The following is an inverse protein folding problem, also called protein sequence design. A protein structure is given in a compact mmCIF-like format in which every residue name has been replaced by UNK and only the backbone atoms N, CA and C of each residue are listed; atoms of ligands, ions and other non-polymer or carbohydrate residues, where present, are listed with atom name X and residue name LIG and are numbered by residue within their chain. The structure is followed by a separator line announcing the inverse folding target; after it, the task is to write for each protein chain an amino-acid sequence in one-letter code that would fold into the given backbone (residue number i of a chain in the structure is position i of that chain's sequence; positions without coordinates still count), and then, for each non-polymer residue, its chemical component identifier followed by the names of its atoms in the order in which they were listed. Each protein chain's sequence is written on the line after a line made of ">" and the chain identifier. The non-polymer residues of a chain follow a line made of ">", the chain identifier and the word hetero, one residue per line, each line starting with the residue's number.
data_IF_821726583324
#
_entry.id   IF_821726583324
#
_cell.length_a   1.000
_cell.length_b   1.000
_cell.length_c   1.000
_cell.angle_alpha   90.00
_cell.angle_beta   90.00
_cell.angle_gamma   90.00
#
_symmetry.space_group_name_H-M   'P 1'
#
loop_
_entity.id
_entity.type
_entity.pdbx_description
1 polymer ?
#
# COMPACT_ATOMS: atom_id res chain seq x y z
N UNK A 1 -49.00 30.34 0.77
CA UNK A 1 -48.04 30.64 -0.32
C UNK A 1 -46.79 29.76 -0.51
N UNK A 2 -47.31 28.43 -1.21
CA UNK A 2 -45.75 27.51 -1.46
C UNK A 2 -46.32 27.41 -2.64
N UNK A 3 -45.84 27.93 -3.60
CA UNK A 3 -45.71 27.38 -4.93
C UNK A 3 -45.07 25.94 -5.89
N UNK A 4 -46.01 25.04 -5.41
CA UNK A 4 -45.67 23.60 -6.06
C UNK A 4 -44.99 24.04 -7.73
N UNK A 5 -44.10 23.79 -8.30
CA UNK A 5 -43.81 23.46 -9.51
C UNK A 5 -44.63 22.39 -10.17
N UNK A 6 -45.59 22.55 -10.85
CA UNK A 6 -45.90 21.87 -11.76
C UNK A 6 -45.39 21.81 -13.00
N UNK A 7 -43.68 21.02 -13.23
CA UNK A 7 -43.06 20.68 -14.36
C UNK A 7 -44.15 20.03 -15.20
N UNK A 8 -45.04 20.72 -16.02
CA UNK A 8 -45.46 19.71 -16.64
C UNK A 8 -44.41 19.12 -17.94
N UNK A 9 -44.27 17.87 -17.45
CA UNK A 9 -43.44 16.65 -18.44
C UNK A 9 -44.99 16.42 -19.33
N UNK A 10 -45.04 17.40 -20.41
CA UNK A 10 -45.25 16.61 -21.51
C UNK A 10 -44.35 15.28 -21.90
N UNK A 11 -44.95 14.29 -21.28
CA UNK A 11 -44.31 12.94 -21.33
C UNK A 11 -44.77 12.54 -22.45
N UNK A 12 -43.52 12.45 -23.56
CA UNK A 12 -43.68 11.68 -24.88
C UNK A 12 -44.33 10.24 -24.25
N UNK A 13 -45.16 9.97 -24.77
CA UNK A 13 -46.19 8.50 -24.47
C UNK A 13 -44.89 7.64 -25.03
N UNK A 14 -44.22 7.70 -26.34
CA UNK A 14 -43.39 7.10 -27.02
C UNK A 14 -41.71 6.99 -26.47
N UNK A 15 -41.52 8.09 -25.36
CA UNK A 15 -40.53 8.01 -24.24
C UNK A 15 -40.97 7.06 -23.19
N UNK A 16 -42.03 7.56 -22.76
CA UNK A 16 -42.51 6.44 -21.42
C UNK A 16 -42.61 4.92 -22.19
N UNK A 17 -43.30 4.64 -23.33
CA UNK A 17 -42.99 3.39 -23.63
C UNK A 17 -41.58 2.87 -24.27
N UNK A 18 -40.41 3.55 -24.33
CA UNK A 18 -39.25 3.37 -24.63
C UNK A 18 -38.65 3.32 -23.06
N UNK A 19 -39.10 3.75 -22.31
CA UNK A 19 -38.41 3.27 -20.87
C UNK A 19 -38.51 2.38 -20.89
N UNK A 20 -40.24 1.76 -20.33
CA UNK A 20 -40.93 0.81 -20.23
C UNK A 20 -40.42 -0.54 -20.73
N UNK A 21 -39.91 -0.28 -21.97
CA UNK A 21 -39.56 -1.80 -22.78
C UNK A 21 -38.09 -1.63 -22.35
N UNK A 22 -37.58 -0.67 -22.11
CA UNK A 22 -35.92 -0.97 -21.68
C UNK A 22 -35.78 -1.24 -20.60
N UNK A 23 -37.10 -0.90 -19.09
CA UNK A 23 -36.79 -1.41 -17.73
C UNK A 23 -37.36 -3.29 -18.58
N UNK A 24 -38.02 -3.58 -19.30
CA UNK A 24 -38.50 -5.14 -19.16
C UNK A 24 -37.48 -5.97 -20.05
N UNK A 25 -36.53 -5.05 -20.94
CA UNK A 25 -35.53 -6.14 -21.43
C UNK A 25 -34.46 -5.94 -20.06
N UNK A 26 -33.97 -4.70 -19.39
CA UNK A 26 -33.37 -5.21 -18.06
C UNK A 26 -33.48 -6.27 -17.24
N UNK A 27 -34.97 -6.01 -16.93
CA UNK A 27 -35.76 -7.43 -15.90
C UNK A 27 -35.69 -9.12 -17.19
N UNK A 28 -35.68 -8.64 -18.19
CA UNK A 28 -35.48 -10.37 -18.62
C UNK A 28 -34.17 -10.71 -18.81
N UNK A 29 -33.28 -9.90 -19.24
CA UNK A 29 -32.01 -10.02 -18.86
C UNK A 29 -31.05 -10.68 -17.35
N UNK A 30 -31.53 -9.40 -16.55
CA UNK A 30 -31.63 -10.60 -15.00
C UNK A 30 -31.95 -11.35 -14.65
N UNK A 31 -33.32 -11.35 -15.07
CA UNK A 31 -33.86 -13.32 -14.83
C UNK A 31 -33.16 -14.06 -15.44
N UNK A 32 -32.92 -14.01 -17.00
CA UNK A 32 -31.63 -15.23 -17.71
C UNK A 32 -30.61 -14.73 -17.09
N UNK A 33 -30.12 -14.09 -16.88
CA UNK A 33 -29.22 -14.22 -15.83
C UNK A 33 -29.09 -15.05 -14.46
N UNK A 34 -29.88 -14.78 -13.64
CA UNK A 34 -29.85 -15.17 -12.40
C UNK A 34 -30.48 -17.07 -12.65
N UNK A 35 -31.44 -17.08 -13.83
CA UNK A 35 -31.81 -18.55 -14.08
C UNK A 35 -30.29 -19.76 -14.80
N UNK A 36 -29.02 -18.76 -15.18
CA UNK A 36 -28.14 -19.34 -15.35
C UNK A 36 -27.23 -19.23 -14.64
N UNK A 37 -27.32 -18.27 -13.54
CA UNK A 37 -26.39 -18.85 -12.16
C UNK A 37 -26.60 -19.61 -11.50
N UNK A 38 -28.29 -20.20 -11.43
CA UNK A 38 -28.62 -21.44 -10.38
C UNK A 38 -28.53 -22.20 -11.40
N UNK A 39 -28.55 -22.50 -12.71
CA UNK A 39 -28.32 -23.96 -13.42
C UNK A 39 -27.06 -23.53 -13.52
N UNK A 40 -26.05 -23.02 -13.16
CA UNK A 40 -24.29 -23.01 -12.42
C UNK A 40 -24.23 -24.18 -11.69
N UNK A 41 -25.17 -23.08 -10.66
CA UNK A 41 -24.99 -23.91 -9.07
C UNK A 41 -25.38 -25.08 -9.08
N UNK A 42 -26.57 -25.18 -9.86
CA UNK A 42 -27.16 -26.62 -9.52
C UNK A 42 -25.99 -27.64 -10.19
N UNK A 43 -25.24 -27.64 -11.55
CA UNK A 43 -24.20 -28.27 -12.03
C UNK A 43 -23.38 -28.20 -11.49
N UNK A 44 -22.51 -27.49 -10.64
CA UNK A 44 -22.00 -27.96 -9.75
C UNK A 44 -22.17 -28.87 -8.22
N UNK A 45 -23.07 -28.41 -7.88
CA UNK A 45 -23.50 -29.01 -6.88
C UNK A 45 -23.72 -30.50 -6.91
N UNK A 46 -24.22 -30.89 -8.08
CA UNK A 46 -24.38 -32.30 -8.83
C UNK A 46 -23.17 -32.66 -9.17
N UNK A 47 -22.08 -31.89 -9.67
CA UNK A 47 -21.14 -32.29 -9.52
C UNK A 47 -19.97 -32.98 -8.22
N UNK A 48 -20.19 -32.29 -7.52
CA UNK A 48 -19.85 -32.31 -6.05
C UNK A 48 -20.49 -33.28 -5.40
N UNK A 49 -21.78 -33.53 -5.43
CA UNK A 49 -22.45 -34.75 -5.19
C UNK A 49 -21.49 -35.98 -5.63
N UNK A 50 -21.77 -36.12 -7.29
CA UNK A 50 -20.99 -37.38 -7.94
C UNK A 50 -19.44 -37.24 -7.38
N UNK A 51 -18.86 -36.55 -7.47
CA UNK A 51 -17.29 -36.64 -6.92
C UNK A 51 -16.59 -37.15 -5.35
N UNK A 52 -18.11 -36.83 -5.02
CA UNK A 52 -17.84 -37.23 -2.85
C UNK A 52 -18.63 -39.16 -3.02
N UNK A 53 -20.02 -38.99 -4.10
CA UNK A 53 -20.33 -40.48 -4.42
C UNK A 53 -18.62 -41.23 -5.23
N UNK A 54 -17.86 -41.00 -5.92
CA UNK A 54 -17.29 -41.73 -6.50
C UNK A 54 -15.81 -41.89 -5.45
N UNK A 55 -15.25 -40.85 -4.58
CA UNK A 55 -14.78 -41.07 -3.04
C UNK A 55 -14.85 -42.15 -2.02
N UNK A 56 -16.08 -41.83 -1.91
CA UNK A 56 -16.91 -42.93 -0.83
C UNK A 56 -17.02 -44.47 -1.81
N UNK A 57 -17.36 -44.88 -3.20
CA UNK A 57 -17.03 -45.91 -4.09
C UNK A 57 -15.56 -45.98 -3.97
N UNK A 58 -14.76 -45.49 -4.36
CA UNK A 58 -13.02 -45.91 -4.10
C UNK A 58 -12.70 -46.25 -2.72
N UNK A 59 -12.69 -45.37 -1.28
CA UNK A 59 -12.85 -45.76 -0.62
C UNK A 59 -13.54 -46.86 -0.02
N UNK A 60 -14.27 -47.64 -0.42
CA UNK A 60 -15.30 -48.60 -0.22
C UNK A 60 -14.41 -49.96 -0.63
N UNK A 61 -14.04 -49.86 -1.88
CA UNK A 61 -12.89 -50.75 -2.77
C UNK A 61 -11.70 -51.28 -2.11
N UNK A 62 -11.01 -50.02 -1.77
CA UNK A 62 -9.96 -49.68 -1.00
C UNK A 62 -9.94 -50.79 0.09
N UNK A 63 -11.15 -50.79 0.79
CA UNK A 63 -11.64 -51.45 2.14
C UNK A 63 -11.68 -52.88 1.72
N UNK A 64 -12.51 -53.46 1.17
CA UNK A 64 -12.82 -54.70 0.42
C UNK A 64 -11.24 -55.14 0.07
N UNK A 65 -10.76 -54.39 -1.09
CA UNK A 65 -9.23 -55.20 -1.50
C UNK A 65 -8.13 -55.30 -0.10
N UNK A 66 -8.19 -54.64 1.07
CA UNK A 66 -7.65 -54.65 2.04
C UNK A 66 -7.81 -55.82 3.23
N UNK A 67 -9.65 -56.27 3.35
CA UNK A 67 -9.98 -57.21 3.79
C UNK A 67 -9.62 -58.49 2.93
N UNK A 68 -9.66 -58.85 1.67
CA UNK A 68 -9.93 -59.59 0.76
C UNK A 68 -7.88 -59.86 0.82
N UNK A 69 -6.82 -59.30 1.07
CA UNK A 69 -5.84 -59.27 1.33
C UNK A 69 -5.83 -60.04 2.65
N UNK A 70 -5.85 -59.44 3.25
CA UNK A 70 -6.32 -60.37 4.97
C UNK A 70 -6.15 -61.43 5.43
N UNK A 71 -7.89 -61.59 4.52
CA UNK A 71 -8.30 -63.30 4.21
C UNK A 71 -6.95 -64.04 3.18
N UNK A 72 -6.72 -63.86 2.21
CA UNK A 72 -5.84 -64.78 1.56
C UNK A 72 -4.48 -64.88 2.12
N UNK A 73 -4.19 -63.67 3.17
CA UNK A 73 -2.91 -64.13 4.38
C UNK A 73 -3.35 -65.36 5.41
N UNK A 74 -4.36 -65.06 5.78
CA UNK A 74 -4.94 -66.23 6.38
C UNK A 74 -5.01 -68.05 5.82
N UNK A 75 -5.49 -67.69 4.68
CA UNK A 75 -5.56 -69.21 4.00
C UNK A 75 -3.64 -69.26 3.79
N UNK A 76 -3.11 -68.26 2.91
CA UNK A 76 -1.46 -68.47 3.37
C UNK A 76 -0.61 -69.43 4.43
N UNK A 77 -0.85 -68.65 5.49
CA UNK A 77 -0.42 -69.23 7.12
C UNK A 77 -1.11 -70.62 7.40
N UNK A 78 -2.83 -71.24 6.74
CA UNK A 78 -3.02 -72.48 6.90
C UNK A 78 -2.84 -73.34 5.64
N UNK A 79 -2.04 -72.65 4.43
CA UNK A 79 -1.57 -73.83 3.51
C UNK A 79 0.20 -73.88 4.22
N UNK A 80 0.33 -73.31 4.71
CA UNK A 80 2.05 -73.17 5.35
C UNK A 80 1.72 -74.77 6.21
N UNK A 81 1.08 -74.38 7.48
CA UNK A 81 1.03 -75.05 8.20
C UNK A 81 0.23 -76.98 7.70
N UNK A 82 -0.59 -76.80 6.53
CA UNK A 82 -1.27 -77.97 5.89
C UNK A 82 0.74 -78.33 5.02
N UNK A 83 1.40 -77.54 4.42
CA UNK A 83 2.61 -78.06 3.76
C UNK A 83 3.84 -78.81 5.11
N UNK A 84 4.04 -78.36 5.76
CA UNK A 84 4.44 -78.23 7.23
C UNK A 84 4.31 -80.44 7.66
N UNK A 85 2.44 -80.14 8.16
CA UNK A 85 2.05 -81.33 8.37
C UNK A 85 1.95 -82.58 7.27
N UNK A 86 2.20 -82.38 5.87
CA UNK A 86 2.59 -83.22 4.72
C UNK A 86 3.48 -83.54 5.07
N UNK A 87 4.59 -82.92 5.10
CA UNK A 87 6.01 -83.14 4.79
C UNK A 87 6.27 -83.89 5.78
N UNK A 88 5.46 -83.67 7.06
CA UNK A 88 5.88 -84.43 8.50
C UNK A 88 5.43 -86.23 7.94
N UNK A 89 4.33 -86.23 7.72
CA UNK A 89 3.45 -87.71 7.47
C UNK A 89 4.25 -88.23 6.05
N UNK A 90 5.12 -87.70 5.41
CA UNK A 90 5.75 -87.75 4.09
C UNK A 90 7.07 -88.27 5.19
N UNK A 91 7.29 -88.19 5.76
CA UNK A 91 8.96 -88.53 6.72
C UNK A 91 8.33 -89.75 7.22
N UNK A 92 7.58 -89.65 7.80
CA UNK A 92 7.33 -91.12 8.74
C UNK A 92 6.87 -91.95 8.19
N UNK A 93 6.03 -91.56 6.78
CA UNK A 93 5.46 -92.74 5.60
C UNK A 93 6.88 -93.35 5.05
N UNK A 94 7.94 -92.75 4.94
CA UNK A 94 9.08 -92.86 4.29
C UNK A 94 9.71 -94.09 5.23
N UNK A 95 9.97 -93.77 6.33
CA UNK A 95 10.65 -94.55 7.41
C UNK A 95 9.62 -95.91 7.93
N UNK A 96 8.44 -95.69 7.79
CA UNK A 96 7.63 -96.89 7.38
C UNK A 96 8.10 -97.90 6.84
N UNK A 97 8.15 -97.40 5.11
CA UNK A 97 8.42 -97.98 3.77
C UNK A 97 9.55 -98.44 3.97
N UNK A 98 10.96 -98.02 4.65
CA UNK A 98 12.13 -98.43 4.93
C UNK A 98 12.34 -99.66 5.46
N UNK A 99 11.82 -99.67 6.78
CA UNK A 99 11.34 -100.81 7.77
C UNK A 99 10.69 -101.51 7.69
N UNK A 100 9.49 -101.59 6.80
CA UNK A 100 8.73 -103.10 5.97
C UNK A 100 9.75 -103.87 4.98
N UNK A 101 10.31 -102.75 4.38
CA UNK A 101 11.52 -102.90 3.28
C UNK A 101 12.46 -104.19 3.74
N UNK A 102 13.24 -103.48 5.44
CA UNK A 102 14.18 -104.19 5.70
C UNK A 102 13.32 -105.70 6.46
N UNK A 103 12.18 -105.40 6.98
CA UNK A 103 11.73 -106.84 7.82
C UNK A 103 11.26 -107.80 6.52
N UNK A 104 10.86 -107.65 5.29
CA UNK A 104 10.32 -108.06 4.44
C UNK A 104 11.48 -108.68 3.49
N UNK A 105 12.99 -108.48 3.61
CA UNK A 105 14.16 -108.90 2.77
C UNK A 105 14.60 -109.45 3.96
N UNK A 106 14.59 -109.78 5.60
CA UNK A 106 14.88 -110.92 6.18
C UNK A 106 14.08 -111.28 6.44
N UNK A 107 12.51 -111.42 6.14
CA UNK A 107 12.11 -112.35 5.89
C UNK A 107 11.81 -113.70 4.65
N UNK A 108 12.08 -112.80 3.65
CA UNK A 108 12.51 -113.77 2.54
C UNK A 108 13.90 -114.42 3.03
N UNK A 109 14.69 -114.26 3.21
CA UNK A 109 16.17 -114.16 3.26
C UNK A 109 15.77 -115.58 4.33
N UNK A 110 14.99 -115.44 5.60
CA UNK A 110 14.63 -116.46 6.23
C UNK A 110 14.22 -117.72 5.37
N UNK A 111 12.64 -117.21 5.47
CA UNK A 111 12.31 -118.31 4.40
C UNK A 111 13.32 -119.00 3.26
N UNK A 112 14.14 -118.19 2.79
CA UNK A 112 14.87 -119.02 1.58
C UNK A 112 16.13 -120.28 2.62
N UNK A 113 16.27 -119.96 3.69
CA UNK A 113 17.38 -120.73 4.33
C UNK A 113 16.85 -121.91 5.15
N UNK A 114 15.21 -121.74 5.43
CA UNK A 114 14.58 -123.28 5.85
C UNK A 114 14.80 -124.42 5.07
N UNK A 115 15.90 -124.91 4.74
CA UNK A 115 15.95 -126.16 5.06
C UNK A 115 15.41 -127.51 5.48
N UNK A 116 15.46 -127.44 6.32
CA UNK A 116 14.95 -129.02 7.81
C UNK A 116 13.45 -128.30 8.57
N UNK A 117 12.36 -128.02 7.87
CA UNK A 117 11.16 -127.45 9.18
C UNK A 117 9.82 -127.80 8.15
N UNK A 118 9.08 -127.91 9.58
CA UNK A 118 7.44 -128.60 9.14
C UNK A 118 6.93 -127.33 7.79
N UNK A 119 5.93 -128.04 7.60
CA UNK A 119 5.16 -127.43 6.43
C UNK A 119 4.26 -126.32 7.31
N UNK A 120 4.13 -126.24 8.45
CA UNK A 120 3.51 -125.13 9.19
C UNK A 120 3.91 -123.56 9.36
N UNK A 121 5.61 -124.42 9.66
CA UNK A 121 6.43 -122.75 10.15
C UNK A 121 6.80 -122.31 8.71
N UNK A 122 6.77 -122.99 7.96
CA UNK A 122 7.07 -122.37 6.07
C UNK A 122 5.92 -121.57 5.74
N UNK A 123 4.42 -122.30 5.99
CA UNK A 123 3.38 -120.94 5.89
C UNK A 123 2.74 -120.19 6.81
N UNK A 124 3.74 -120.27 7.91
CA UNK A 124 3.27 -119.11 8.51
C UNK A 124 4.61 -117.64 8.29
N UNK A 125 5.67 -118.13 8.16
CA UNK A 125 6.36 -117.12 7.12
C UNK A 125 6.43 -116.52 6.24
N UNK A 126 5.37 -117.31 5.41
CA UNK A 126 5.17 -117.12 3.83
C UNK A 126 4.22 -116.12 4.07
N UNK A 127 3.16 -116.31 5.41
CA UNK A 127 1.74 -115.06 5.68
C UNK A 127 2.55 -114.31 6.05
N UNK A 128 3.46 -114.12 7.00
CA UNK A 128 4.25 -112.95 7.27
C UNK A 128 4.69 -111.88 6.56
N UNK A 129 5.51 -112.68 5.30
CA UNK A 129 6.05 -112.19 4.01
C UNK A 129 5.30 -111.52 3.07
N UNK A 130 3.85 -112.12 2.98
CA UNK A 130 2.78 -111.28 1.95
C UNK A 130 2.36 -110.08 3.09
N UNK A 131 2.08 -110.03 4.31
CA UNK A 131 1.26 -108.80 4.87
C UNK A 131 2.65 -107.70 4.86
N UNK A 132 3.20 -107.73 5.01
CA UNK A 132 4.69 -107.10 4.84
C UNK A 132 4.61 -106.67 3.29
N UNK A 133 4.55 -107.75 2.41
CA UNK A 133 4.30 -106.65 0.46
C UNK A 133 2.96 -106.21 0.32
N UNK A 134 2.20 -106.17 1.06
CA UNK A 134 1.01 -105.80 1.59
C UNK A 134 0.94 -104.34 1.80
N UNK A 135 1.70 -104.29 3.31
CA UNK A 135 2.70 -102.85 3.85
C UNK A 135 3.48 -102.21 3.04
N UNK A 136 4.12 -102.68 2.40
CA UNK A 136 4.71 -101.96 1.33
C UNK A 136 4.13 -101.40 0.18
N UNK A 137 3.24 -102.00 -0.71
CA UNK A 137 2.31 -101.42 -1.12
C UNK A 137 1.47 -100.72 -0.95
N UNK A 138 1.10 -100.61 0.25
CA UNK A 138 0.31 -99.39 1.01
C UNK A 138 1.27 -98.48 1.26
N UNK A 139 2.07 -98.49 1.53
CA UNK A 139 3.28 -97.06 2.25
C UNK A 139 3.74 -96.20 1.07
N UNK A 140 3.77 -97.01 -0.57
CA UNK A 140 4.27 -96.94 -1.92
C UNK A 140 3.27 -96.01 -2.45
N UNK A 141 2.12 -96.05 -1.73
CA UNK A 141 0.65 -95.91 -2.71
C UNK A 141 0.51 -94.25 -2.09
N UNK A 142 0.48 -94.37 -0.63
CA UNK A 142 0.52 -93.42 0.51
C UNK A 142 1.63 -92.08 0.03
N UNK A 143 2.75 -92.73 -0.36
CA UNK A 143 4.03 -91.62 -0.23
C UNK A 143 3.77 -91.06 -1.92
N UNK A 144 2.86 -91.92 -2.62
CA UNK A 144 2.77 -91.31 -3.82
C UNK A 144 1.48 -90.26 -3.64
N UNK A 145 0.28 -90.70 -3.50
CA UNK A 145 -0.57 -89.70 -2.54
C UNK A 145 -0.05 -88.44 -2.11
N UNK A 146 0.83 -88.68 -0.92
CA UNK A 146 1.01 -87.46 0.10
C UNK A 146 1.89 -86.38 -0.84
N UNK A 147 2.64 -87.13 -1.94
CA UNK A 147 3.89 -86.20 -2.53
C UNK A 147 2.99 -84.91 -3.41
N UNK A 148 1.63 -85.92 -4.29
CA UNK A 148 0.94 -85.42 -4.94
C UNK A 148 -0.15 -83.89 -4.23
N UNK A 149 -0.14 -84.29 -2.64
CA UNK A 149 -0.67 -83.12 -2.10
C UNK A 149 0.30 -82.10 -1.67
N UNK A 150 1.61 -82.70 -1.54
CA UNK A 150 2.33 -81.71 -1.29
C UNK A 150 2.25 -80.84 -2.26
N UNK A 151 2.87 -81.44 -3.29
CA UNK A 151 2.64 -80.25 -4.82
C UNK A 151 2.14 -79.07 -5.00
N UNK A 152 -0.16 -80.21 -5.04
CA UNK A 152 -0.92 -79.14 -4.75
C UNK A 152 -1.07 -77.81 -3.87
N UNK A 153 -0.65 -78.26 -2.77
CA UNK A 153 -0.21 -77.37 -1.80
C UNK A 153 0.28 -76.07 -1.46
N UNK A 154 1.70 -76.70 -2.28
CA UNK A 154 2.69 -76.02 -2.78
C UNK A 154 2.45 -74.90 -4.38
N UNK A 155 1.48 -75.39 -5.25
CA UNK A 155 0.78 -74.58 -6.26
C UNK A 155 0.01 -73.70 -5.89
N UNK A 156 -0.53 -73.53 -4.94
CA UNK A 156 -1.69 -73.10 -4.25
C UNK A 156 -1.21 -72.23 -3.40
N UNK A 157 -0.13 -72.54 -3.00
CA UNK A 157 0.55 -71.02 -2.14
C UNK A 157 1.12 -70.29 -2.89
N UNK A 158 1.94 -70.45 -3.94
CA UNK A 158 2.83 -69.80 -4.86
C UNK A 158 1.48 -68.82 -5.31
N UNK A 159 0.22 -69.51 -5.66
CA UNK A 159 -1.14 -68.96 -6.37
C UNK A 159 -1.49 -67.73 -5.29
N UNK A 160 -1.60 -68.01 -4.27
CA UNK A 160 -2.15 -67.06 -3.12
C UNK A 160 -1.52 -66.03 -2.80
N UNK A 161 0.23 -66.18 -2.92
CA UNK A 161 1.36 -65.79 -2.52
C UNK A 161 1.37 -64.28 -3.58
N UNK A 162 1.31 -64.78 -5.35
CA UNK A 162 1.14 -63.96 -6.23
C UNK A 162 0.04 -63.11 -6.33
N UNK A 163 -1.16 -63.63 -5.80
CA UNK A 163 -2.26 -62.21 -5.27
C UNK A 163 -2.38 -61.52 -4.34
N UNK A 164 -1.94 -61.99 -3.26
CA UNK A 164 -1.38 -60.99 -2.26
C UNK A 164 -0.66 -59.98 -2.53
N UNK A 165 0.97 -60.26 -3.43
CA UNK A 165 1.89 -59.52 -4.00
C UNK A 165 1.04 -58.71 -5.09
N UNK A 166 0.03 -58.89 -6.03
CA UNK A 166 -0.89 -57.98 -6.87
C UNK A 166 -1.92 -57.21 -6.00
N UNK A 167 -2.31 -57.35 -4.98
CA UNK A 167 -3.06 -56.53 -4.11
C UNK A 167 -2.28 -55.48 -3.01
N UNK A 168 -1.12 -56.40 -2.78
CA UNK A 168 -0.83 -55.51 -1.99
C UNK A 168 -0.19 -54.44 -3.04
N UNK A 169 0.32 -54.65 -3.99
CA UNK A 169 1.38 -53.57 -5.09
C UNK A 169 0.29 -52.24 -5.70
N UNK A 170 -1.10 -52.53 -5.67
CA UNK A 170 -2.66 -51.65 -5.92
C UNK A 170 -2.63 -51.33 -4.78
N UNK A 171 -3.08 -51.75 -3.42
CA UNK A 171 -2.98 -50.71 -2.35
C UNK A 171 -1.77 -49.41 -2.04
N UNK A 172 -0.58 -49.98 -2.73
CA UNK A 172 0.71 -49.17 -2.20
C UNK A 172 0.45 -48.20 -3.26
N UNK A 173 0.38 -47.89 -4.95
CA UNK A 173 -0.03 -47.17 -5.62
C UNK A 173 -1.10 -46.23 -5.53
N UNK A 174 -1.82 -46.60 -5.07
CA UNK A 174 -3.21 -45.77 -4.47
C UNK A 174 -3.09 -45.03 -3.16
N UNK A 175 -1.99 -45.55 -2.79
CA UNK A 175 -1.34 -44.61 -1.51
C UNK A 175 -0.11 -43.40 -1.78
N UNK A 176 0.55 -43.84 -2.78
CA UNK A 176 1.21 -43.13 -3.29
C UNK A 176 0.32 -42.46 -4.24
N UNK A 177 -0.35 -42.20 -5.11
CA UNK A 177 -1.31 -41.38 -5.44
C UNK A 177 -1.91 -40.57 -4.68
N UNK A 178 -2.18 -40.70 -3.86
CA UNK A 178 -3.15 -40.13 -2.44
C UNK A 178 -1.90 -39.00 -2.52
N UNK A 179 -1.31 -39.14 -1.83
CA UNK A 179 0.38 -38.61 -1.66
C UNK A 179 0.55 -37.97 -2.64
N UNK A 180 0.78 -37.80 -3.74
CA UNK A 180 1.42 -36.40 -4.59
C UNK A 180 0.22 -35.91 -5.08
N UNK A 181 -1.37 -36.21 -4.70
CA UNK A 181 -1.89 -35.68 -5.25
C UNK A 181 -2.28 -34.67 -3.84
N UNK A 182 -1.92 -34.71 -2.92
CA UNK A 182 -1.54 -33.95 -1.48
C UNK A 182 -0.92 -33.03 -1.94
N UNK A 183 0.38 -33.04 -2.02
CA UNK A 183 1.75 -32.72 -1.95
C UNK A 183 1.35 -31.67 -3.47
N UNK A 184 1.03 -32.19 -4.55
CA UNK A 184 0.55 -31.31 -5.62
C UNK A 184 -0.19 -30.03 -4.79
N UNK A 185 -1.19 -30.47 -4.08
CA UNK A 185 -2.28 -29.56 -3.47
C UNK A 185 -1.95 -28.28 -2.70
N UNK A 186 -0.91 -28.80 -1.65
CA UNK A 186 0.04 -28.28 -1.04
C UNK A 186 0.53 -27.08 -1.57
N UNK A 187 1.42 -27.69 -3.29
CA UNK A 187 2.47 -26.91 -3.40
C UNK A 187 1.28 -25.59 -4.63
N UNK A 188 0.23 -26.09 -5.05
CA UNK A 188 -0.37 -25.10 -5.84
C UNK A 188 -1.30 -23.86 -5.09
N UNK A 189 -1.37 -24.60 -3.21
CA UNK A 189 -2.01 -23.13 -2.95
C UNK A 189 -1.06 -22.67 -2.03
N UNK A 190 0.51 -22.65 -1.84
CA UNK A 190 1.37 -21.95 -1.65
C UNK A 190 1.74 -21.21 -2.58
N UNK A 191 1.98 -21.76 -3.93
CA UNK A 191 1.86 -20.92 -5.11
C UNK A 191 0.70 -19.45 -5.64
N UNK A 192 -0.45 -20.39 -4.91
CA UNK A 192 -1.69 -19.20 -5.38
C UNK A 192 -1.71 -17.93 -3.99
N UNK A 193 -1.34 -18.71 -2.94
CA UNK A 193 -0.65 -17.85 -1.76
C UNK A 193 0.05 -16.65 -2.26
N UNK A 194 1.56 -17.44 -2.32
CA UNK A 194 2.27 -16.25 -2.97
C UNK A 194 1.84 -15.02 -4.00
N UNK A 195 1.36 -15.90 -4.98
CA UNK A 195 0.68 -14.94 -6.18
C UNK A 195 -0.32 -13.82 -5.37
N UNK A 196 -1.20 -14.28 -4.75
CA UNK A 196 -2.29 -13.46 -3.68
C UNK A 196 -1.70 -11.89 -3.00
N UNK A 197 -0.34 -12.18 -2.02
CA UNK A 197 0.35 -11.46 -1.34
C UNK A 197 1.33 -10.82 -2.30
N UNK A 198 1.55 -10.86 -4.01
CA UNK A 198 2.57 -10.61 -4.90
C UNK A 198 1.92 -9.56 -5.68
N UNK A 199 0.53 -9.52 -5.68
CA UNK A 199 -0.88 -8.70 -6.26
C UNK A 199 -1.07 -8.09 -5.26
N UNK A 200 -0.88 -8.11 -4.01
CA UNK A 200 -1.81 -7.22 -2.92
C UNK A 200 -0.41 -6.18 -2.89
N UNK A 201 1.08 -6.96 -2.72
CA UNK A 201 1.97 -5.87 -2.58
C UNK A 201 1.64 -4.64 -3.73
N UNK A 202 1.65 -5.24 -4.57
CA UNK A 202 1.87 -4.58 -6.32
C UNK A 202 0.40 -3.35 -6.22
N UNK A 203 -0.19 -3.96 -5.93
CA UNK A 203 -1.86 -3.51 -5.63
C UNK A 203 -1.27 -2.21 -4.67
N UNK A 204 -0.45 -1.84 -3.56
CA UNK A 204 -0.15 -1.04 -2.29
C UNK A 204 0.88 -0.47 -2.52
N UNK A 205 1.69 -1.03 -3.89
CA UNK A 205 2.88 -0.07 -4.19
C UNK A 205 1.97 1.06 -4.79
N UNK A 206 1.31 0.39 -5.82
CA UNK A 206 0.40 1.57 -7.03
C UNK A 206 -0.48 2.51 -6.13
N UNK A 207 -1.07 2.22 -4.84
CA UNK A 207 -1.37 2.97 -4.16
C UNK A 207 -0.82 4.37 -3.62
N UNK A 208 0.73 4.00 -3.16
CA UNK A 208 1.46 4.55 -2.53
C UNK A 208 1.85 5.83 -3.81
N UNK A 209 2.20 4.75 -4.70
CA UNK A 209 2.87 5.95 -6.02
C UNK A 209 2.12 6.81 -6.11
N UNK A 210 0.67 6.57 -5.91
CA UNK A 210 -0.48 8.09 -6.53
C UNK A 210 -0.30 8.42 -5.63
N UNK A 211 -0.75 8.05 -4.42
CA UNK A 211 -0.60 9.11 -3.57
C UNK A 211 0.95 10.33 -3.12
N UNK A 212 1.65 9.30 -3.50
CA UNK A 212 3.03 10.21 -3.28
C UNK A 212 2.98 11.38 -5.00
N UNK A 213 2.52 10.69 -6.39
CA UNK A 213 2.35 11.74 -7.02
C UNK A 213 1.19 12.76 -6.71
N UNK A 214 0.13 12.36 -6.33
CA UNK A 214 -0.83 13.57 -5.89
C UNK A 214 -0.21 14.98 -5.05
N UNK A 215 0.63 14.24 -4.25
CA UNK A 215 1.22 15.01 -3.02
C UNK A 215 2.52 15.68 -3.59
N UNK A 216 2.68 15.46 -4.40
CA UNK A 216 4.07 16.48 -5.32
C UNK A 216 3.37 17.20 -6.29
N UNK A 217 1.57 16.78 -6.52
CA UNK A 217 1.15 18.08 -7.53
C UNK A 217 0.66 19.20 -6.49
N UNK A 218 0.18 18.75 -5.51
CA UNK A 218 -0.24 19.57 -4.33
C UNK A 218 0.63 20.27 -3.85
N UNK A 219 1.84 20.15 -3.87
CA UNK A 219 2.85 20.80 -3.15
C UNK A 219 3.91 21.79 -4.50
N UNK A 220 3.65 20.96 -5.45
CA UNK A 220 3.92 22.52 -6.49
C UNK A 220 2.68 23.45 -6.81
N UNK A 221 1.26 23.14 -6.65
CA UNK A 221 0.44 24.13 -6.43
C UNK A 221 0.67 25.23 -5.31
N UNK A 222 0.99 24.78 -4.09
CA UNK A 222 0.95 25.35 -2.85
C UNK A 222 2.24 26.12 -3.07
N UNK A 223 3.47 26.02 -3.69
CA UNK A 223 4.48 26.37 -4.23
C UNK A 223 4.69 27.64 -4.92
N UNK A 224 3.82 27.45 -6.19
CA UNK A 224 2.99 28.41 -7.39
C UNK A 224 2.19 29.66 -6.75
N UNK A 225 1.65 28.97 -5.75
CA UNK A 225 0.81 29.93 -4.67
C UNK A 225 1.49 30.85 -3.80
N UNK A 226 2.70 29.69 -3.33
CA UNK A 226 3.86 30.93 -2.34
C UNK A 226 4.15 32.04 -3.53
N UNK A 227 5.08 31.92 -4.58
CA UNK A 227 5.86 32.41 -5.22
C UNK A 227 4.82 33.66 -5.89
N UNK A 228 3.36 32.94 -6.31
CA UNK A 228 3.06 34.58 -6.63
C UNK A 228 2.66 35.40 -5.64
N UNK A 229 2.20 35.32 -4.22
CA UNK A 229 2.12 35.90 -3.28
C UNK A 229 3.67 36.64 -2.62
N UNK A 230 4.29 35.93 -2.80
CA UNK A 230 6.24 36.74 -2.87
C UNK A 230 6.07 37.63 -4.04
N UNK A 231 5.21 37.33 -5.18
CA UNK A 231 5.86 38.91 -6.19
C UNK A 231 5.08 39.57 -6.09
N UNK A 232 3.30 39.36 -5.55
CA UNK A 232 2.88 40.64 -5.06
C UNK A 232 3.15 41.01 -4.46
N UNK A 233 3.67 40.58 -3.11
CA UNK A 233 4.43 41.61 -1.77
C UNK A 233 5.50 42.53 -2.22
N UNK A 234 6.34 41.75 -3.43
CA UNK A 234 7.73 42.65 -3.65
C UNK A 234 7.10 44.10 -4.74
N UNK A 235 6.02 43.60 -5.75
CA UNK A 235 5.59 44.62 -6.37
C UNK A 235 5.21 45.91 -5.68
N UNK A 236 4.37 45.66 -4.63
CA UNK A 236 3.62 46.50 -3.57
C UNK A 236 4.84 47.33 -2.66
N UNK A 237 6.04 46.50 -2.13
CA UNK A 237 6.69 46.80 -1.52
C UNK A 237 8.17 47.96 -2.72
N UNK A 238 8.41 47.44 -3.81
CA UNK A 238 8.22 48.50 -4.96
C UNK A 238 7.91 49.80 -4.83
N UNK A 239 6.27 49.72 -5.10
CA UNK A 239 5.26 51.09 -4.92
C UNK A 239 5.14 51.65 -3.97
N UNK A 240 5.55 51.19 -3.18
CA UNK A 240 5.67 51.96 -1.48
C UNK A 240 6.80 52.37 -1.50
N UNK A 241 8.19 51.95 -1.80
CA UNK A 241 9.37 52.63 -2.08
C UNK A 241 9.19 53.74 -3.19
N UNK A 242 8.51 53.51 -3.87
CA UNK A 242 8.39 54.78 -5.22
C UNK A 242 7.31 56.23 -4.46
N UNK A 243 6.50 55.30 -4.01
CA UNK A 243 5.86 56.87 -3.04
C UNK A 243 6.71 57.42 -2.07
N UNK A 244 7.31 56.79 -1.62
CA UNK A 244 7.88 56.73 -0.24
C UNK A 244 9.33 58.13 -1.24
N UNK A 245 9.57 57.51 -1.96
CA UNK A 245 11.10 58.87 -2.88
C UNK A 245 9.99 59.80 -3.30
N UNK A 246 8.78 59.92 -3.92
CA UNK A 246 8.15 60.77 -4.29
C UNK A 246 7.83 61.57 -3.39
N UNK A 247 7.06 61.06 -2.50
CA UNK A 247 7.07 62.53 -0.71
C UNK A 247 7.96 63.22 -0.83
N UNK A 248 9.43 61.85 -0.29
CA UNK A 248 10.99 63.12 -0.43
C UNK A 248 11.55 63.67 -0.96
N UNK A 249 11.05 63.41 -2.45
CA UNK A 249 11.07 64.69 -3.57
C UNK A 249 10.12 66.05 -3.44
N UNK A 250 8.85 65.83 -3.24
CA UNK A 250 8.14 67.01 -2.63
C UNK A 250 8.53 67.66 -1.87
N UNK A 251 8.96 66.90 0.15
CA UNK A 251 9.62 67.65 0.49
C UNK A 251 10.44 68.44 0.59
N UNK A 252 11.61 68.06 -0.12
CA UNK A 252 13.02 68.42 -0.53
C UNK A 252 12.55 70.03 -1.34
N UNK A 253 11.80 69.65 -2.09
CA UNK A 253 10.93 70.58 -3.15
C UNK A 253 10.85 71.90 -2.45
N UNK A 254 9.72 71.30 -1.39
CA UNK A 254 9.11 71.99 -0.51
C UNK A 254 10.15 73.49 0.30
N UNK A 255 11.04 72.54 0.85
CA UNK A 255 12.48 72.96 1.71
C UNK A 255 13.15 73.86 0.82
N UNK A 256 13.23 73.57 -0.84
CA UNK A 256 13.86 74.62 -1.55
C UNK A 256 13.38 75.84 -1.53
N UNK A 257 11.88 76.13 -1.74
CA UNK A 257 11.06 76.78 -1.97
C UNK A 257 10.73 77.68 -1.08
N UNK A 258 10.63 76.71 0.78
CA UNK A 258 10.31 77.73 1.60
C UNK A 258 11.88 78.19 2.11
N UNK A 259 13.09 78.01 1.98
CA UNK A 259 14.32 78.24 1.66
C UNK A 259 14.38 80.22 0.85
N UNK A 260 14.13 79.77 -0.31
CA UNK A 260 13.99 81.17 -1.31
C UNK A 260 13.19 81.79 -1.12
N UNK A 261 11.71 81.87 -0.54
CA UNK A 261 11.03 82.69 0.19
C UNK A 261 11.19 83.49 1.54
N UNK A 262 12.22 82.62 2.21
CA UNK A 262 12.78 83.26 3.15
C UNK A 262 13.48 84.08 3.08
N UNK A 263 14.45 83.88 1.84
CA UNK A 263 15.80 84.60 1.50
C UNK A 263 15.03 85.79 0.77
N UNK A 264 14.16 85.76 -0.43
CA UNK A 264 13.59 86.81 -0.72
C UNK A 264 13.12 87.80 0.24
N UNK A 265 12.20 87.26 1.19
CA UNK A 265 11.49 88.39 1.98
C UNK A 265 12.92 88.95 3.16
N UNK A 266 14.17 88.27 3.16
CA UNK A 266 14.72 88.96 4.35
C UNK A 266 15.79 90.11 3.47
N UNK A 267 15.46 89.56 2.11
CA UNK A 267 16.03 90.95 1.13
C UNK A 267 15.22 91.76 1.21
N UNK A 268 13.83 91.86 1.13
CA UNK A 268 12.90 92.81 0.71
C UNK A 268 12.85 93.57 2.33
N UNK A 269 12.93 92.80 3.27
CA UNK A 269 12.62 93.47 4.48
C UNK A 269 13.95 94.42 4.33
N UNK A 270 15.49 93.61 4.37
CA UNK A 270 16.49 94.52 4.44
C UNK A 270 16.65 95.94 3.44
N UNK A 271 15.70 95.63 2.15
CA UNK A 271 15.91 96.88 1.39
C UNK A 271 14.62 97.69 2.20
N UNK A 272 13.67 97.43 2.57
CA UNK A 272 12.51 98.24 3.53
C UNK A 272 13.69 98.97 4.25
N UNK A 273 14.01 98.03 5.39
CA UNK A 273 14.77 98.81 6.95
C UNK A 273 15.83 100.18 5.88
N UNK A 274 16.78 99.79 4.48
CA UNK A 274 17.37 100.43 4.70
C UNK A 274 17.17 102.07 3.96
N UNK A 275 15.64 101.95 3.04
CA UNK A 275 15.03 102.67 2.63
C UNK A 275 14.69 103.48 3.95
N UNK A 276 13.99 103.20 5.03
CA UNK A 276 13.64 103.89 6.38
C UNK A 276 14.86 104.80 6.79
N UNK A 277 15.84 103.82 7.00
CA UNK A 277 16.74 104.83 7.66
C UNK A 277 17.42 105.68 6.67
N UNK A 278 17.66 105.59 5.13
CA UNK A 278 18.12 106.79 4.38
C UNK A 278 16.63 108.09 4.72
N UNK A 279 15.64 107.43 4.31
CA UNK A 279 14.52 108.48 4.46
C UNK A 279 14.32 109.01 6.40
N UNK A 280 14.74 108.88 7.12
CA UNK A 280 15.46 109.47 8.76
C UNK A 280 16.18 110.27 8.64
N UNK A 281 17.68 109.85 7.60
CA UNK A 281 18.76 110.15 7.26
C UNK A 281 18.51 111.84 7.07
N UNK A 282 17.54 111.91 5.84
CA UNK A 282 17.52 112.73 5.01
C UNK A 282 16.36 113.88 5.60
N UNK A 283 15.83 113.10 6.51
CA UNK A 283 14.02 114.23 7.48
C UNK A 283 15.26 114.47 8.59
N UNK A 284 16.51 114.40 9.02
CA UNK A 284 17.15 114.37 10.35
C UNK A 284 18.15 115.71 9.56
N UNK A 285 18.71 116.16 8.51
CA UNK A 285 19.17 117.23 7.80
C UNK A 285 18.53 118.18 7.41
N UNK A 286 17.30 117.76 6.82
CA UNK A 286 15.90 118.94 6.36
C UNK A 286 16.01 119.74 7.98
N UNK A 287 15.63 118.74 8.80
CA UNK A 287 15.56 119.56 10.31
C UNK A 287 17.30 120.23 10.96
N UNK A 288 18.07 119.54 10.57
CA UNK A 288 19.49 120.87 10.70
C UNK A 288 19.45 121.64 10.30
N UNK A 289 19.23 121.21 8.90
CA UNK A 289 19.42 122.95 8.20
C UNK A 289 18.05 123.47 8.05
N UNK A 290 16.62 123.44 8.87
CA UNK A 290 16.19 124.47 8.99
C UNK A 290 16.63 125.10 10.52
N UNK A 291 16.84 124.13 11.22
CA UNK A 291 17.77 124.54 12.99
C UNK A 291 18.70 125.78 12.23
N UNK A 292 19.87 125.66 11.87
CA UNK A 292 20.90 125.99 11.35
C UNK A 292 20.23 127.83 10.32
N UNK A 293 19.05 127.43 10.09
CA UNK A 293 18.42 128.57 9.53
C UNK A 293 18.04 129.83 10.15
N UNK A 294 16.87 129.19 11.21
CA UNK A 294 16.34 129.61 11.92
C UNK A 294 17.44 130.43 12.68
N UNK A 295 18.80 129.56 13.39
CA UNK A 295 20.24 130.54 14.04
C UNK A 295 20.41 131.58 13.29
N UNK A 296 21.01 131.51 11.96
CA UNK A 296 20.96 132.58 11.14
C UNK A 296 20.17 133.63 11.21
N UNK A 297 18.69 133.43 11.55
CA UNK A 297 18.27 134.68 11.47
C UNK A 297 17.79 135.20 12.73
N UNK A 298 18.21 134.37 13.64
CA UNK A 298 18.29 135.15 15.03
C UNK A 298 19.63 135.61 15.44
N UNK A 299 20.23 134.99 14.91
CA UNK A 299 22.01 136.09 14.20
C UNK A 299 21.65 137.53 14.36
N UNK A 300 21.17 136.89 12.79
CA UNK A 300 20.44 138.67 11.97
C UNK A 300 19.68 139.83 12.99
N UNK A 301 19.02 139.12 13.57
CA UNK A 301 18.09 139.67 14.21
C UNK A 301 18.80 140.33 15.45
N UNK A 302 19.56 140.33 15.79
CA UNK A 302 20.95 140.64 16.94
C UNK A 302 21.64 141.68 16.56
N UNK A 303 22.12 141.18 15.52
CA UNK A 303 22.97 142.12 14.78
C UNK A 303 22.32 143.16 14.61
N UNK A 304 21.11 143.15 13.69
CA UNK A 304 19.81 144.51 13.77
C UNK A 304 19.76 145.00 14.61
N UNK A 305 19.26 144.51 16.11
CA UNK A 305 19.26 145.04 16.81
C UNK A 305 20.85 146.04 17.66
N UNK A 306 21.27 145.61 17.43
CA UNK A 306 23.00 145.97 18.28
C UNK A 306 22.93 147.42 16.84
N UNK A 307 22.85 147.38 15.81
CA UNK A 307 23.08 147.99 14.93
C UNK A 307 21.89 149.53 14.80
N UNK A 308 20.79 149.05 15.11
CA UNK A 308 20.07 150.42 15.59
C UNK A 308 19.96 150.63 17.02
N UNK A 309 20.50 150.20 17.72
CA UNK A 309 20.88 150.71 19.26
C UNK A 309 22.22 151.74 18.56
N UNK A 310 23.10 151.57 18.11
CA UNK A 310 24.00 152.47 17.68
C UNK A 310 23.44 153.75 17.35
N UNK A 311 22.63 153.26 16.13
CA UNK A 311 21.91 154.63 15.75
C UNK A 311 21.39 155.30 16.40
N UNK A 312 20.49 154.53 17.17
CA UNK A 312 19.39 155.56 18.54
C UNK A 312 20.71 156.44 19.37
N UNK A 313 21.72 155.97 19.57
CA UNK A 313 22.79 156.49 20.46
C UNK A 313 23.16 157.73 19.79
N UNK A 314 23.67 157.58 18.69
CA UNK A 314 23.71 159.20 17.78
C UNK A 314 22.89 160.04 17.73
N UNK A 315 21.56 158.94 17.62
CA UNK A 315 20.55 160.51 17.18
C UNK A 315 20.28 160.98 18.88
N UNK A 316 20.52 160.30 19.78
CA UNK A 316 20.33 160.69 21.37
C UNK A 316 21.52 162.08 21.59
N UNK A 317 22.86 161.93 21.06
CA UNK A 317 23.71 162.62 20.92
C UNK A 317 23.35 163.88 20.13
N UNK A 318 22.74 164.04 18.65
CA UNK A 318 22.58 164.98 18.42
C UNK A 318 21.18 165.59 18.82
N UNK A 319 20.35 164.89 19.48
CA UNK A 319 19.14 165.42 20.11
C UNK A 319 19.98 166.50 21.31
N UNK A 320 20.75 166.16 21.78
CA UNK A 320 21.15 166.18 22.90
C UNK A 320 21.87 167.83 22.64
N UNK A 321 22.64 167.83 21.37
CA UNK A 321 23.71 168.83 21.05
C UNK A 321 22.69 169.91 20.67
N UNK A 322 21.22 169.14 19.88
CA UNK A 322 20.67 170.75 19.73
C UNK A 322 19.95 171.44 20.94
N UNK A 323 19.72 170.50 22.00
CA UNK A 323 19.26 171.02 23.67
C UNK A 323 19.97 171.60 23.96
N UNK A 324 21.32 171.76 24.10
CA UNK A 324 22.04 172.92 24.44
C UNK A 324 22.47 173.84 23.86
N UNK A 325 22.53 174.00 22.57
CA UNK A 325 22.41 175.21 22.01
C UNK A 325 21.55 175.94 21.96
N UNK A 326 20.53 175.90 22.36
CA UNK A 326 18.96 176.59 22.77
C UNK A 326 19.28 177.48 24.06
N UNK A 327 20.08 176.59 25.02
CA UNK A 327 20.04 177.78 26.56
C UNK A 327 21.26 178.83 26.07
N UNK A 328 21.80 179.03 24.94
CA UNK A 328 22.35 180.54 25.31
C UNK A 328 22.85 181.38 24.41
N UNK A 329 21.33 181.97 24.40
CA UNK A 329 20.94 183.28 24.17
C UNK A 329 20.59 184.13 25.08
#
# INVERSE_FOLDING_TARGET
>A
MVARPTSASSGNPEMMGQMEETIANLERAKQQSWEEKQRLTELYEQERQNSLANEKKILGFMQTVKQEKMDIVKKIKALQQKKVQLSKEMRVRKQSYVDNKSKLQLGVQAFQQLKTETPREKQHLMEEIESRKSLLITDRDELSRLKEELKLCEEKLVEEEAEVAAKSALLEEDDKLRKAIQDDEREKMKQERAAYLQSALDEERQRFQLEADNDKQRLKLALEATADKEKKLAEEVEKQRGRALELQQQMHQMQLEHAEWKHTTKVKLSQMVEALKNDFLQEQREMQDKYDYAVYLLRNARDDIVELGTRNEDLEKRLHDMIIWDKTW
#
